data_IF_578550955707
#
_entry.id   IF_578550955707
#
_cell.length_a   1.000
_cell.length_b   1.000
_cell.length_c   1.000
_cell.angle_alpha   90.00
_cell.angle_beta   90.00
_cell.angle_gamma   90.00
#
_symmetry.space_group_name_H-M   'P 1'
#
loop_
_entity.id
_entity.type
_entity.pdbx_description
1 polymer ?
#
# COMPACT_ATOMS: atom_id res chain seq x y z
N UNK A 1 11.67 -12.02 2.70
CA UNK A 1 10.06 -12.81 2.72
C UNK A 1 9.87 -12.46 1.13
N UNK A 2 9.31 -13.35 0.44
CA UNK A 2 8.81 -13.50 -0.52
C UNK A 2 7.19 -13.76 -0.61
N UNK A 3 6.00 -13.12 -0.87
CA UNK A 3 4.63 -13.10 -0.53
C UNK A 3 4.75 -14.04 -1.95
N UNK A 4 4.18 -14.94 -2.49
CA UNK A 4 3.80 -16.24 -3.76
C UNK A 4 2.75 -14.96 -4.21
N UNK A 5 2.61 -14.11 -5.25
CA UNK A 5 1.54 -12.96 -5.63
C UNK A 5 1.63 -11.59 -5.26
N UNK A 6 2.37 -11.45 -3.94
CA UNK A 6 2.26 -9.85 -4.22
C UNK A 6 4.03 -9.39 -4.94
N UNK A 7 3.61 -8.32 -5.33
CA UNK A 7 4.82 -8.07 -5.77
C UNK A 7 5.58 -6.67 -4.96
N UNK A 8 6.41 -7.19 -4.38
CA UNK A 8 7.73 -6.59 -3.37
C UNK A 8 8.66 -6.93 -3.62
N UNK A 9 9.84 -6.55 -3.11
CA UNK A 9 10.18 -4.62 -2.94
C UNK A 9 9.23 -4.55 -5.12
N UNK A 10 8.18 -3.37 -4.89
CA UNK A 10 7.62 -2.93 -6.07
C UNK A 10 8.88 -1.62 -6.40
N UNK A 11 8.73 -2.04 -7.59
CA UNK A 11 9.88 -1.19 -8.41
C UNK A 11 9.32 0.07 -9.46
N UNK A 12 8.24 0.21 -9.20
CA UNK A 12 6.92 0.94 -10.30
C UNK A 12 6.69 0.32 -11.58
N UNK A 13 6.95 -0.63 -12.10
CA UNK A 13 6.81 -1.58 -13.17
C UNK A 13 5.33 -1.88 -13.57
N UNK A 14 4.68 -1.58 -12.84
CA UNK A 14 2.65 -1.93 -12.81
C UNK A 14 1.84 -0.98 -11.99
N UNK A 15 1.34 -0.38 -12.89
CA UNK A 15 -0.08 0.40 -11.96
C UNK A 15 -0.24 -0.02 -10.51
N UNK A 16 -0.10 0.72 -9.84
CA UNK A 16 -1.00 0.66 -8.16
C UNK A 16 -1.95 1.42 -7.58
N UNK A 17 -2.73 1.40 -6.61
CA UNK A 17 -3.46 2.33 -5.81
C UNK A 17 -2.49 2.17 -4.60
N UNK A 18 -2.58 3.00 -3.72
CA UNK A 18 -1.58 3.12 -2.35
C UNK A 18 -2.83 4.07 -1.92
N UNK A 19 -2.71 3.94 -0.38
CA UNK A 19 -2.97 4.85 0.92
C UNK A 19 -2.41 4.97 1.79
N UNK A 20 -2.62 5.82 2.60
CA UNK A 20 -1.48 5.96 3.87
C UNK A 20 -2.84 6.24 4.83
N UNK A 21 -2.86 4.91 5.82
CA UNK A 21 -3.92 5.61 7.21
C UNK A 21 -3.48 4.80 8.66
N UNK A 22 -3.73 5.04 9.53
CA UNK A 22 -3.47 4.25 10.54
C UNK A 22 -2.06 3.90 10.69
N UNK A 23 -0.95 5.11 10.14
CA UNK A 23 0.64 5.47 10.11
C UNK A 23 1.31 3.94 9.44
N UNK A 24 0.22 3.51 8.66
CA UNK A 24 0.71 2.49 7.54
C UNK A 24 0.38 2.82 5.88
N UNK A 25 0.99 2.05 5.10
CA UNK A 25 0.98 2.57 3.75
C UNK A 25 0.61 1.28 3.13
N UNK A 26 -0.89 1.24 2.34
CA UNK A 26 -1.61 0.27 1.94
C UNK A 26 -1.25 0.33 0.56
N UNK A 27 -0.36 -0.74 -0.43
CA UNK A 27 -0.49 -0.85 -1.84
C UNK A 27 -0.90 -2.06 -2.13
N UNK A 28 -1.23 -1.67 -3.24
CA UNK A 28 -1.90 -3.04 -3.97
C UNK A 28 -1.76 -2.31 -5.60
N UNK A 29 -0.53 -3.27 -6.40
CA UNK A 29 -0.21 -3.18 -7.49
C UNK A 29 -1.24 -4.17 -8.42
N UNK A 30 -1.17 -3.65 -9.43
CA UNK A 30 -2.32 -4.41 -10.48
C UNK A 30 -1.45 -6.18 -10.50
N UNK A 31 -2.68 -6.91 -10.50
CA UNK A 31 -2.71 -8.38 -10.54
C UNK A 31 -1.84 -9.07 -9.52
N UNK A 32 -1.66 -7.73 -8.35
CA UNK A 32 -1.28 -8.85 -6.84
C UNK A 32 -2.51 -9.37 -6.46
N UNK A 33 -2.20 -10.71 -5.45
CA UNK A 33 -3.66 -11.14 -4.83
C UNK A 33 -3.39 -10.75 -3.46
N UNK A 34 -2.42 -9.44 -2.91
CA UNK A 34 -2.11 -8.88 -1.64
C UNK A 34 -2.09 -7.42 -1.71
N UNK A 35 -2.46 -6.98 -0.58
CA UNK A 35 -2.16 -5.60 -0.72
C UNK A 35 -1.14 -5.42 0.70
N UNK A 36 0.15 -5.37 0.02
CA UNK A 36 1.17 -4.91 1.13
C UNK A 36 0.85 -3.79 2.01
N UNK A 37 1.03 -4.05 3.28
CA UNK A 37 1.08 -3.12 4.25
C UNK A 37 2.64 -3.01 4.64
N UNK A 38 2.57 -1.35 4.97
CA UNK A 38 4.13 -0.47 5.36
C UNK A 38 4.20 -0.68 6.36
N UNK A 39 4.96 -0.10 7.36
CA UNK A 39 5.18 1.48 8.87
C UNK A 39 5.04 2.56 7.23
N UNK A 40 4.59 3.25 8.11
CA UNK A 40 4.99 4.94 6.98
C UNK A 40 4.13 5.32 6.35
N UNK A 41 4.52 6.45 5.54
CA UNK A 41 4.03 6.96 4.37
C UNK A 41 5.36 6.78 3.49
N UNK A 42 4.58 5.49 2.30
CA UNK A 42 6.04 5.03 1.50
C UNK A 42 5.87 5.47 -0.04
N UNK A 43 6.99 6.23 -0.33
CA UNK A 43 7.16 6.80 -1.44
C UNK A 43 7.92 5.63 -2.24
N UNK A 44 7.55 4.92 -3.23
CA UNK A 44 7.76 4.10 -3.82
C UNK A 44 7.72 4.38 -5.21
N UNK A 45 7.94 5.05 -6.43
CA UNK A 45 8.26 5.38 -7.60
C UNK A 45 9.39 6.91 -8.13
N UNK A 46 9.55 6.58 -9.17
CA UNK A 46 9.68 7.85 -10.09
C UNK A 46 9.20 7.81 -11.44
N UNK A 47 7.73 8.40 -11.59
CA UNK A 47 7.64 9.55 -13.05
C UNK A 47 6.21 9.64 -12.91
N UNK A 48 5.95 10.70 -12.27
CA UNK A 48 4.73 11.98 -12.42
C UNK A 48 5.05 13.19 -12.08
N UNK A 49 4.68 14.16 -12.56
CA UNK A 49 4.18 15.55 -12.36
C UNK A 49 3.36 15.91 -11.22
N UNK A 50 3.79 16.03 -10.08
CA UNK A 50 3.10 16.36 -8.82
C UNK A 50 3.21 18.20 -8.99
N UNK A 51 2.07 18.25 -9.03
CA UNK A 51 1.05 19.77 -9.03
C UNK A 51 0.99 20.51 -7.80
N UNK A 52 0.79 19.36 -6.84
CA UNK A 52 0.57 19.51 -5.17
C UNK A 52 0.62 18.40 -4.48
N UNK A 53 0.97 18.43 -3.51
CA UNK A 53 1.20 17.30 -2.41
C UNK A 53 1.76 17.55 -1.15
N UNK A 54 0.53 17.25 -0.14
CA UNK A 54 0.58 17.21 1.00
C UNK A 54 0.54 15.73 1.80
N UNK A 55 1.98 16.05 2.18
CA UNK A 55 2.14 14.58 3.11
C UNK A 55 2.47 14.99 4.52
N UNK A 56 1.84 14.32 5.27
CA UNK A 56 2.00 14.01 6.72
C UNK A 56 3.01 13.48 7.20
N UNK A 57 4.14 13.80 7.92
CA UNK A 57 5.28 13.24 8.89
C UNK A 57 4.78 11.97 9.82
N UNK A 58 5.86 11.16 9.89
CA UNK A 58 7.02 11.44 8.99
C UNK A 58 7.00 10.25 7.56
N UNK A 59 7.19 11.20 6.55
CA UNK A 59 7.59 10.28 5.35
C UNK A 59 8.63 9.51 5.16
N UNK A 60 8.52 8.65 4.69
CA UNK A 60 9.63 7.06 4.01
C UNK A 60 10.04 6.85 2.58
N UNK A 61 11.13 7.29 2.38
CA UNK A 61 11.32 7.13 1.04
C UNK A 61 11.76 5.70 0.63
N UNK A 62 11.94 5.22 -0.30
CA UNK A 62 12.23 4.18 -0.84
C UNK A 62 11.42 3.09 -0.22
N UNK A 63 11.79 1.76 -0.50
CA UNK A 63 11.24 0.66 -0.58
C UNK A 63 11.08 0.22 0.89
N UNK A 64 10.09 -0.21 1.80
CA UNK A 64 9.70 -0.19 3.23
C UNK A 64 9.19 -1.98 3.35
N UNK A 65 10.06 -2.32 4.46
CA UNK A 65 10.06 -3.76 4.66
C UNK A 65 8.36 -4.25 4.71
N UNK A 66 8.06 -5.09 4.68
CA UNK A 66 6.57 -5.24 4.52
C UNK A 66 6.31 -5.39 6.44
N UNK A 67 5.40 -5.03 6.85
CA UNK A 67 4.65 -5.41 8.52
C UNK A 67 3.84 -6.53 8.03
N UNK A 68 2.72 -6.40 6.87
CA UNK A 68 1.74 -7.45 6.97
C UNK A 68 1.44 -7.71 5.49
N UNK A 69 0.61 -8.30 4.93
CA UNK A 69 0.19 -8.61 3.91
C UNK A 69 -1.41 -9.36 3.81
N UNK A 70 -2.42 -8.47 3.05
CA UNK A 70 -3.63 -8.75 2.99
C UNK A 70 -4.40 -9.47 1.80
N UNK A 71 -5.00 -10.50 2.04
CA UNK A 71 -5.34 -11.35 1.20
C UNK A 71 -6.19 -10.21 0.22
N UNK A 72 -6.25 -10.07 -1.16
CA UNK A 72 -7.51 -9.66 -1.80
C UNK A 72 -8.05 -10.45 -2.45
N UNK A 73 -9.96 -10.62 -1.51
CA UNK A 73 -10.16 -11.83 -2.10
C UNK A 73 -10.82 -11.49 -3.38
N UNK A 74 -11.58 -10.61 -3.33
CA UNK A 74 -12.63 -10.12 -4.42
C UNK A 74 -12.55 -8.51 -4.59
N UNK A 75 -12.22 -8.23 -6.11
CA UNK A 75 -11.61 -6.60 -6.50
C UNK A 75 -11.08 -5.88 -7.35
N UNK A 76 -10.27 -5.18 -7.73
CA UNK A 76 -9.57 -4.51 -8.37
C UNK A 76 -8.67 -3.77 -7.65
N UNK A 77 -7.41 -3.56 -7.89
CA UNK A 77 -6.15 -2.79 -7.32
C UNK A 77 -6.87 -1.14 -7.55
N UNK A 78 -7.47 -0.91 -8.45
CA UNK A 78 -7.93 0.49 -8.60
C UNK A 78 -9.14 0.58 -7.55
N UNK A 79 -10.15 0.20 -7.15
CA UNK A 79 -10.65 0.22 -6.28
C UNK A 79 -10.41 0.72 -4.85
N UNK A 80 -10.11 2.44 -4.89
CA UNK A 80 -9.79 2.86 -3.76
C UNK A 80 -10.63 2.88 -2.59
N UNK A 81 -11.67 2.41 -2.86
CA UNK A 81 -12.82 2.54 -1.77
C UNK A 81 -12.74 1.12 -0.88
N UNK A 82 -12.63 0.12 -2.11
CA UNK A 82 -12.26 -1.61 -1.04
C UNK A 82 -10.97 -1.43 -0.77
N UNK A 83 -10.05 -0.77 -1.19
CA UNK A 83 -8.52 -0.81 -0.86
C UNK A 83 -8.90 0.34 0.65
N UNK A 84 -9.19 0.86 0.85
CA UNK A 84 -9.77 1.60 2.19
C UNK A 84 -10.67 0.93 3.77
N UNK A 85 -11.53 0.21 2.89
CA UNK A 85 -12.15 -0.08 3.54
C UNK A 85 -11.14 -1.92 4.35
N UNK A 86 -10.76 -2.60 3.44
CA UNK A 86 -9.56 -3.39 3.79
C UNK A 86 -8.61 -2.92 4.84
N UNK A 87 -7.56 -1.66 4.91
CA UNK A 87 -6.86 -1.31 5.09
C UNK A 87 -7.77 -0.73 6.89
N UNK A 88 -8.99 -0.12 6.85
CA UNK A 88 -9.85 -0.21 8.38
C UNK A 88 -10.20 -1.76 8.96
N UNK A 89 -10.41 -2.55 8.18
CA UNK A 89 -10.80 -4.22 8.46
C UNK A 89 -9.24 -4.25 9.27
N UNK A 90 -8.38 -4.56 8.61
CA UNK A 90 -6.90 -4.66 9.06
C UNK A 90 -6.30 -3.96 10.24
N UNK A 91 -7.03 -2.52 10.60
CA UNK A 91 -6.28 -1.81 11.64
C UNK A 91 -7.37 -2.33 12.64
N UNK A 92 -8.57 -2.34 12.53
CA UNK A 92 -9.26 -3.46 13.82
C UNK A 92 -9.04 -4.31 14.35
N UNK A 93 -8.35 -5.07 13.67
CA UNK A 93 -8.31 -6.54 13.82
C UNK A 93 -6.67 -6.59 14.08
N UNK A 94 -6.08 -5.35 13.91
CA UNK A 94 -4.40 -5.80 13.98
C UNK A 94 -4.37 -4.41 15.58
N UNK A 95 -5.60 -4.06 16.41
CA UNK A 95 -5.86 -3.36 17.23
C UNK A 95 -5.02 -1.80 16.95
N UNK A 96 -4.40 -1.38 15.83
CA UNK A 96 -4.44 -0.24 15.43
C UNK A 96 -5.40 1.20 14.87
N UNK A 97 -6.35 0.87 15.31
CA UNK A 97 -7.47 1.54 14.75
C UNK A 97 -7.51 2.60 15.57
#
# INVERSE_FOLDING_TARGET
MSFKGLTHPYDGSRACSRIYLFGHTFRWAKGDRYVAVMRGTCVEQRRFLIIEDRLRPPVLEGPQPLVDAIPATHGDWSDTDLLRSMAENWARRSGRA
#
